data_IF_726024702715
#
_entry.id   IF_726024702715
#
_cell.length_a   1.000
_cell.length_b   1.000
_cell.length_c   1.000
_cell.angle_alpha   90.00
_cell.angle_beta   90.00
_cell.angle_gamma   90.00
#
_symmetry.space_group_name_H-M   'P 1'
#
loop_
_entity.id
_entity.type
_entity.pdbx_description
1 polymer ?
#
# COMPACT_ATOMS: atom_id res chain seq x y z
N UNK A 1 -22.13 -4.13 21.56
CA UNK A 1 -20.79 -3.89 20.66
C UNK A 1 -21.45 -4.15 18.94
N UNK A 2 -21.14 -2.81 18.18
CA UNK A 2 -21.48 -2.97 17.19
C UNK A 2 -20.69 -3.14 16.23
N UNK A 3 -20.55 -4.44 15.68
CA UNK A 3 -19.93 -4.82 14.52
C UNK A 3 -18.97 -3.96 12.94
N UNK A 4 -17.68 -3.79 13.11
CA UNK A 4 -16.87 -3.08 12.65
C UNK A 4 -16.30 -4.05 11.65
N UNK A 5 -16.14 -3.70 10.66
CA UNK A 5 -15.90 -4.37 9.22
C UNK A 5 -14.58 -4.35 9.15
N UNK A 6 -13.43 -5.37 9.80
CA UNK A 6 -12.21 -5.38 9.15
C UNK A 6 -11.76 -5.68 7.81
N UNK A 7 -12.34 -6.21 7.07
CA UNK A 7 -12.53 -7.02 5.87
C UNK A 7 -12.54 -6.28 4.74
N UNK A 8 -12.88 -5.03 4.41
CA UNK A 8 -13.14 -4.30 2.98
C UNK A 8 -11.60 -4.14 2.81
N UNK A 9 -10.67 -4.20 2.58
CA UNK A 9 -9.37 -4.87 2.02
C UNK A 9 -9.02 -6.35 2.06
N UNK A 10 -9.06 -6.99 2.20
CA UNK A 10 -9.08 -8.10 2.01
C UNK A 10 -10.51 -8.47 0.70
N UNK A 11 -11.69 -7.59 0.59
CA UNK A 11 -12.69 -7.39 -0.19
C UNK A 11 -11.87 -7.46 -1.52
N UNK A 12 -11.70 -6.03 -1.61
CA UNK A 12 -10.43 -5.48 -2.70
C UNK A 12 -9.32 -6.13 -2.77
N UNK A 13 -8.86 -7.36 -2.24
CA UNK A 13 -7.63 -8.28 -2.73
C UNK A 13 -8.04 -9.02 -3.63
N UNK A 14 -9.40 -9.61 -3.33
CA UNK A 14 -9.71 -10.57 -3.41
C UNK A 14 -10.42 -10.39 -4.78
N UNK A 15 -11.30 -8.70 -5.18
CA UNK A 15 -11.42 -8.29 -5.90
C UNK A 15 -10.52 -8.26 -7.20
N UNK A 16 -9.29 -7.18 -7.12
CA UNK A 16 -7.79 -7.22 -7.85
C UNK A 16 -7.59 -8.84 -8.03
N UNK A 17 -7.34 -9.90 -7.48
CA UNK A 17 -6.65 -10.94 -7.67
C UNK A 17 -8.09 -11.95 -8.85
N UNK A 18 -9.33 -11.85 -8.79
CA UNK A 18 -10.07 -11.92 -9.70
C UNK A 18 -10.03 -11.63 -11.18
N UNK A 19 -9.91 -9.85 -10.93
CA UNK A 19 -9.16 -9.16 -12.32
C UNK A 19 -8.41 -9.50 -13.21
N UNK A 20 -6.90 -10.04 -12.24
CA UNK A 20 -5.66 -10.07 -13.00
C UNK A 20 -6.06 -11.48 -13.32
N UNK A 21 -6.95 -12.36 -12.68
CA UNK A 21 -7.02 -13.79 -13.38
C UNK A 21 -7.63 -13.98 -14.68
N UNK A 22 -9.12 -12.79 -14.68
CA UNK A 22 -9.63 -12.61 -15.98
C UNK A 22 -8.56 -11.76 -16.64
N UNK A 23 -7.83 -10.81 -16.60
CA UNK A 23 -6.55 -10.22 -17.70
C UNK A 23 -5.99 -11.35 -17.97
N UNK A 24 -5.18 -12.17 -17.48
CA UNK A 24 -4.69 -13.08 -18.14
C UNK A 24 -5.33 -14.14 -19.10
N UNK A 25 -6.63 -14.67 -18.60
CA UNK A 25 -7.60 -14.92 -19.45
C UNK A 25 -7.89 -14.79 -20.72
N UNK A 26 -7.37 -13.37 -20.74
CA UNK A 26 -7.71 -12.68 -22.32
C UNK A 26 -6.59 -12.30 -22.62
N UNK A 27 -5.17 -12.05 -22.35
CA UNK A 27 -4.10 -11.92 -22.66
C UNK A 27 -2.81 -13.12 -23.49
N UNK A 28 -3.70 -14.11 -23.07
CA UNK A 28 -3.28 -14.98 -23.93
C UNK A 28 -3.38 -15.20 -25.69
N UNK A 29 -3.80 -14.25 -25.92
CA UNK A 29 -3.63 -13.62 -27.87
C UNK A 29 -2.72 -13.13 -27.80
N UNK A 30 -1.74 -12.49 -27.51
CA UNK A 30 -0.61 -11.73 -28.07
C UNK A 30 1.02 -12.43 -27.23
N UNK A 31 1.78 -12.18 -28.09
CA UNK A 31 2.87 -12.86 -28.39
C UNK A 31 3.97 -11.83 -27.03
N UNK A 32 3.52 -10.92 -26.26
CA UNK A 32 3.99 -10.15 -25.02
C UNK A 32 3.95 -10.46 -24.22
N UNK A 33 2.84 -11.79 -23.68
CA UNK A 33 2.77 -12.22 -22.56
C UNK A 33 3.60 -12.24 -20.99
N UNK A 34 4.78 -12.74 -21.65
CA UNK A 34 6.29 -13.01 -20.82
C UNK A 34 6.11 -12.01 -19.82
N UNK A 35 6.11 -10.81 -20.41
CA UNK A 35 6.41 -9.32 -19.74
C UNK A 35 5.05 -9.07 -18.43
N UNK A 36 4.03 -8.96 -19.77
CA UNK A 36 2.82 -8.73 -19.17
C UNK A 36 2.58 -9.59 -17.35
N UNK A 37 2.38 -10.58 -17.55
CA UNK A 37 2.57 -11.80 -16.71
C UNK A 37 3.21 -11.41 -15.37
N UNK A 38 4.79 -10.94 -15.81
CA UNK A 38 5.76 -10.74 -14.58
C UNK A 38 5.15 -9.13 -13.80
N UNK A 39 4.59 -8.46 -14.63
CA UNK A 39 4.15 -7.12 -13.90
C UNK A 39 3.15 -7.33 -13.19
N UNK A 40 1.66 -7.94 -13.81
CA UNK A 40 0.97 -8.44 -12.97
C UNK A 40 1.19 -9.50 -11.72
N UNK A 41 1.73 -10.10 -12.19
CA UNK A 41 2.25 -10.96 -10.77
C UNK A 41 2.92 -10.39 -9.86
N UNK A 42 4.16 -9.31 -10.76
CA UNK A 42 4.29 -7.89 -8.90
C UNK A 42 3.40 -7.48 -8.54
N UNK A 43 2.22 -6.79 -9.59
CA UNK A 43 1.04 -6.32 -8.99
C UNK A 43 0.46 -6.74 -7.49
N UNK A 44 0.22 -8.00 -7.72
CA UNK A 44 -0.46 -9.29 -7.25
C UNK A 44 0.35 -9.58 -5.69
N UNK A 45 1.61 -9.33 -6.29
CA UNK A 45 2.56 -9.65 -5.32
C UNK A 45 2.68 -8.46 -4.02
N UNK A 46 3.21 -7.32 -4.59
CA UNK A 46 3.08 -5.94 -4.13
C UNK A 46 1.73 -5.61 -3.00
N UNK A 47 0.37 -5.73 -4.01
CA UNK A 47 -0.93 -5.92 -2.97
C UNK A 47 -0.86 -6.69 -2.00
N UNK A 48 -0.88 -7.73 -2.19
CA UNK A 48 -0.62 -8.81 -0.86
C UNK A 48 -0.15 -8.36 -0.04
N UNK A 49 1.24 -8.14 -0.14
CA UNK A 49 2.13 -7.65 1.02
C UNK A 49 1.63 -6.23 1.32
N UNK A 50 1.04 -5.19 0.68
CA UNK A 50 0.92 -3.80 1.44
C UNK A 50 -1.07 -4.26 1.72
N UNK A 51 -2.00 -5.45 1.54
CA UNK A 51 -2.92 -5.71 2.10
C UNK A 51 -2.54 -6.32 3.86
N UNK A 52 -1.49 -7.20 3.74
CA UNK A 52 -1.37 -7.63 4.56
C UNK A 52 -0.75 -6.57 5.82
N UNK A 53 -0.53 -6.00 5.30
CA UNK A 53 0.39 -4.91 6.65
C UNK A 53 -0.39 -4.25 6.87
N UNK A 54 -1.49 -3.56 6.03
CA UNK A 54 -2.90 -2.73 6.54
C UNK A 54 -3.98 -4.31 7.27
N UNK A 55 -3.68 -5.08 7.16
CA UNK A 55 -4.60 -5.81 7.98
C UNK A 55 -3.97 -6.21 9.47
N UNK A 56 -2.71 -6.63 9.27
CA UNK A 56 -1.60 -5.91 10.65
C UNK A 56 -2.02 -5.11 11.06
N UNK A 57 -2.18 -3.49 10.97
CA UNK A 57 -2.11 -2.59 11.46
C UNK A 57 -3.52 -2.66 12.00
N UNK A 58 -4.47 -2.84 10.98
CA UNK A 58 -5.81 -3.20 11.93
C UNK A 58 -6.34 -3.96 13.16
N UNK A 59 -5.85 -4.80 12.78
CA UNK A 59 -6.05 -6.26 13.86
C UNK A 59 -5.24 -5.34 15.19
N UNK A 60 -4.19 -4.74 14.97
CA UNK A 60 -3.36 -4.03 16.07
C UNK A 60 -3.87 -2.65 17.25
N UNK A 61 -5.48 -2.77 17.74
CA UNK A 61 -5.82 -1.90 18.81
C UNK A 61 -5.02 -1.64 19.97
N UNK A 62 -3.74 -0.40 19.14
CA UNK A 62 -2.42 -0.46 20.06
C UNK A 62 -2.61 1.28 20.25
N UNK A 63 -2.01 1.69 21.56
CA UNK A 63 -1.89 3.27 21.59
C UNK A 63 -0.80 4.15 20.73
N UNK A 64 -1.27 5.33 20.39
CA UNK A 64 -0.33 6.02 19.58
C UNK A 64 0.92 5.84 19.58
N UNK A 65 1.50 5.78 20.08
CA UNK A 65 2.70 5.70 20.76
C UNK A 65 3.34 4.07 19.88
N UNK A 66 2.69 3.15 19.94
CA UNK A 66 2.71 1.86 19.39
C UNK A 66 2.35 1.57 17.89
N UNK A 67 1.27 2.27 17.90
CA UNK A 67 0.77 2.64 16.35
C UNK A 67 2.31 3.65 15.27
N UNK A 68 2.34 4.22 15.53
CA UNK A 68 3.87 5.01 14.85
C UNK A 68 4.89 3.84 14.39
N UNK A 69 5.11 2.75 16.07
CA UNK A 69 5.95 2.19 15.93
C UNK A 69 5.60 0.67 15.32
N UNK A 70 4.50 0.78 14.71
CA UNK A 70 4.13 -0.56 13.98
C UNK A 70 4.12 -0.16 12.52
N UNK A 71 3.35 1.06 12.15
CA UNK A 71 4.07 1.82 10.93
C UNK A 71 5.32 2.14 10.26
N UNK A 72 6.55 2.12 11.75
CA UNK A 72 8.00 1.85 10.87
C UNK A 72 8.41 0.71 10.81
N UNK A 73 8.07 -0.38 11.80
CA UNK A 73 8.37 -1.69 10.89
C UNK A 73 7.41 -2.06 9.71
N UNK A 74 6.28 -1.94 9.45
CA UNK A 74 5.90 -1.99 8.48
C UNK A 74 6.68 -1.45 7.49
N UNK A 75 7.00 0.17 7.02
CA UNK A 75 7.44 0.45 6.23
C UNK A 75 8.97 -0.22 5.72
N UNK A 76 9.45 -1.04 7.24
CA UNK A 76 11.10 -1.32 6.85
C UNK A 76 10.67 -2.92 6.45
N UNK A 77 9.27 -3.64 6.63
CA UNK A 77 9.05 -4.84 5.98
C UNK A 77 9.25 -4.40 4.41
N UNK A 78 8.24 -3.60 4.52
CA UNK A 78 8.43 -2.81 2.63
C UNK A 78 9.72 -2.93 2.07
N UNK A 79 10.43 -2.17 2.68
CA UNK A 79 12.01 -1.97 2.29
C UNK A 79 12.62 -3.41 1.92
N UNK A 80 12.76 -4.21 2.93
CA UNK A 80 13.37 -5.70 3.07
C UNK A 80 12.28 -6.45 1.65
N UNK A 81 11.10 -6.44 1.53
CA UNK A 81 10.38 -6.89 0.22
C UNK A 81 10.48 -6.13 -1.49
N UNK A 82 12.09 -5.04 -0.77
CA UNK A 82 12.15 -4.55 -2.71
C UNK A 82 11.34 -3.34 -2.98
N UNK A 83 10.18 -3.45 -2.44
CA UNK A 83 9.38 -1.95 -2.36
C UNK A 83 9.99 -0.70 -2.23
N UNK A 84 10.71 -0.38 -2.90
CA UNK A 84 11.40 0.25 -3.01
C UNK A 84 11.28 1.76 -4.44
N UNK A 85 10.73 3.25 -4.26
CA UNK A 85 10.97 3.78 -5.54
C UNK A 85 12.08 3.91 -6.10
N UNK A 86 12.63 3.02 -7.17
CA UNK A 86 13.55 3.34 -7.59
C UNK A 86 14.31 4.67 -7.99
N UNK A 87 14.88 5.08 -7.11
CA UNK A 87 15.21 6.58 -7.77
C UNK A 87 16.61 6.91 -8.75
N UNK A 88 17.39 5.89 -8.59
CA UNK A 88 18.16 5.96 -9.50
C UNK A 88 18.02 6.40 -10.72
N UNK A 89 16.41 5.86 -11.80
CA UNK A 89 16.25 5.83 -12.82
C UNK A 89 15.75 6.80 -12.94
N UNK A 90 15.05 7.89 -11.53
CA UNK A 90 14.58 8.75 -12.13
C UNK A 90 15.69 9.72 -11.86
N UNK A 91 17.00 9.58 -11.28
CA UNK A 91 17.61 10.74 -11.31
C UNK A 91 19.23 10.52 -12.34
N UNK A 92 18.92 9.72 -12.82
CA UNK A 92 19.65 9.04 -14.24
C UNK A 92 19.10 9.52 -15.41
N UNK A 93 17.37 9.76 -15.31
CA UNK A 93 16.91 10.63 -16.09
C UNK A 93 17.15 11.84 -16.40
N UNK A 94 17.05 12.40 -15.32
CA UNK A 94 17.26 13.84 -14.86
C UNK A 94 18.49 14.52 -15.29
N UNK A 95 19.77 13.83 -15.65
CA UNK A 95 21.03 13.53 -15.35
C UNK A 95 21.72 14.62 -14.19
N UNK A 96 20.96 14.20 -12.41
CA UNK A 96 21.26 14.54 -11.58
C UNK A 96 22.32 13.58 -11.32
N UNK A 97 23.64 13.34 -11.22
CA UNK A 97 24.66 12.38 -10.22
C UNK A 97 24.24 12.57 -8.82
N UNK A 98 23.65 11.52 -8.47
CA UNK A 98 23.96 11.41 -6.50
C UNK A 98 24.44 10.65 -5.84
N UNK A 99 25.24 10.62 -5.20
CA UNK A 99 26.11 9.58 -4.40
C UNK A 99 25.31 8.00 -3.95
N UNK A 100 25.53 6.94 -4.45
CA UNK A 100 24.65 5.69 -4.16
C UNK A 100 24.00 6.07 -2.36
N UNK A 101 24.70 6.11 -1.84
CA UNK A 101 24.56 6.38 -0.28
C UNK A 101 23.68 7.33 -0.11
N UNK A 102 23.71 8.29 -0.75
CA UNK A 102 22.35 9.44 -0.81
C UNK A 102 20.93 9.00 -1.41
N UNK A 103 21.00 8.63 -2.20
CA UNK A 103 19.80 8.19 -2.55
C UNK A 103 19.36 6.80 -2.16
N UNK A 104 19.99 5.61 -1.65
CA UNK A 104 19.10 4.95 -0.63
C UNK A 104 18.61 5.36 0.26
N UNK A 105 19.46 6.67 1.28
CA UNK A 105 18.87 7.55 2.08
C UNK A 105 17.31 7.67 1.98
N UNK A 106 17.62 8.48 0.64
CA UNK A 106 16.02 9.09 0.67
C UNK A 106 14.79 8.07 -0.03
N UNK A 107 15.22 6.85 -0.58
CA UNK A 107 14.14 6.22 -1.30
C UNK A 107 13.62 5.25 0.29
N UNK A 108 14.85 5.55 1.58
CA UNK A 108 13.78 4.74 2.67
C UNK A 108 13.41 5.57 3.15
N UNK A 109 13.74 7.23 3.10
CA UNK A 109 13.15 8.41 3.80
C UNK A 109 11.52 8.32 2.91
N UNK A 110 11.72 8.35 1.97
CA UNK A 110 10.26 8.42 1.32
C UNK A 110 9.14 7.61 1.35
N UNK A 111 9.78 6.31 1.18
CA UNK A 111 8.40 5.11 1.94
C UNK A 111 8.78 5.27 3.48
N UNK A 112 9.28 5.48 4.54
CA UNK A 112 8.86 5.91 6.02
C UNK A 112 7.66 6.93 5.79
N UNK A 113 8.12 8.03 5.17
CA UNK A 113 7.30 8.88 5.28
C UNK A 113 5.51 8.67 4.29
N UNK A 114 5.91 7.76 3.33
CA UNK A 114 4.67 7.55 2.63
C UNK A 114 3.91 6.40 3.03
N UNK A 115 4.60 5.54 4.25
CA UNK A 115 3.72 4.62 4.58
C UNK A 115 2.82 5.25 6.02
N UNK A 116 4.07 6.35 6.89
CA UNK A 116 3.16 7.12 8.38
C UNK A 116 2.10 7.55 7.35
N UNK A 117 2.11 8.83 6.30
CA UNK A 117 1.28 9.61 6.07
C UNK A 117 0.30 8.72 5.30
N UNK A 118 0.54 7.64 4.45
CA UNK A 118 -0.82 7.01 3.59
C UNK A 118 -1.72 6.88 5.15
N UNK A 119 -1.03 5.91 5.82
CA UNK A 119 -2.20 5.05 6.83
C UNK A 119 -2.48 6.17 7.81
N UNK A 120 -1.77 7.25 7.95
CA UNK A 120 -2.87 8.78 8.89
C UNK A 120 -3.74 9.10 8.27
N UNK A 121 -3.19 9.21 6.48
CA UNK A 121 -4.11 9.96 5.75
C UNK A 121 -5.58 9.51 5.60
N UNK A 122 -5.12 8.12 5.83
CA UNK A 122 -6.69 6.94 5.52
C UNK A 122 -7.20 6.98 6.88
N UNK A 123 -7.00 7.25 7.99
CA UNK A 123 -7.47 6.83 9.27
C UNK A 123 -8.22 8.42 9.63
N UNK A 124 -7.66 9.86 9.22
CA UNK A 124 -7.91 10.60 8.68
C UNK A 124 -9.57 10.93 8.50
N UNK A 125 -9.99 10.17 6.93
CA UNK A 125 -10.79 10.13 5.80
C UNK A 125 -11.67 9.40 6.52
N UNK A 126 -11.31 8.52 7.23
CA UNK A 126 -12.46 7.40 7.51
C UNK A 126 -12.87 8.17 9.21
N UNK A 127 -12.17 8.95 10.17
CA UNK A 127 -12.57 9.59 10.93
C UNK A 127 -13.82 10.99 10.58
N UNK A 128 -13.34 11.03 9.08
CA UNK A 128 -14.38 12.27 8.72
C UNK A 128 -15.36 11.72 8.03
N UNK A 129 -15.30 10.88 7.52
CA UNK A 129 -16.48 9.65 6.80
C UNK A 129 -17.75 9.28 8.24
N UNK A 130 -17.00 8.62 9.06
CA UNK A 130 -17.57 8.10 10.43
C UNK A 130 -18.64 9.40 11.20
N UNK A 131 -17.40 10.53 10.94
CA UNK A 131 -18.41 11.75 11.91
C UNK A 131 -19.83 12.22 11.04
N UNK A 132 -19.45 12.29 9.47
CA UNK A 132 -20.64 12.81 8.83
C UNK A 132 -21.37 11.85 8.89
N UNK A 133 -21.10 10.78 8.44
CA UNK A 133 -22.35 9.18 8.45
C UNK A 133 -23.11 9.52 10.08
N UNK A 134 -22.68 9.78 10.91
CA UNK A 134 -23.19 10.32 12.29
C UNK A 134 -24.58 11.02 12.47
N UNK A 135 -23.79 12.60 11.93
CA UNK A 135 -24.37 13.93 11.63
C UNK A 135 -25.69 13.55 10.97
N UNK A 136 -25.61 12.92 9.69
CA UNK A 136 -26.72 12.47 8.53
C UNK A 136 -27.93 11.93 9.69
N UNK A 137 -27.46 11.25 10.78
CA UNK A 137 -28.75 10.28 11.08
C UNK A 137 -29.77 10.89 12.14
N UNK A 138 -29.22 12.22 13.00
CA UNK A 138 -29.42 12.61 13.86
C UNK A 138 -29.93 14.37 13.51
N UNK A 139 -30.58 14.14 11.90
CA UNK A 139 -31.18 15.36 11.37
C UNK A 139 -32.85 14.61 10.96
N UNK A 140 -33.26 13.74 11.31
CA UNK A 140 -34.56 13.13 11.39
C UNK A 140 -35.89 13.57 12.67
#
# INVERSE_FOLDING_TARGET
KEPIAYLGGVGMLIGLTVGILASIGRLQSEESSGLALTWLLGILGGGAIACFIGLADDLFDIKPRQKILGQVFAAVVLLLAGVAPSLYHITNQLNLSLPYNVETLLEVMIVIFFVLGATNSLNLLDGLDGLCARKFVITK
#
